data_IF_512560556414
#
_entry.id   IF_512560556414
#
_cell.length_a   1.000
_cell.length_b   1.000
_cell.length_c   1.000
_cell.angle_alpha   90.00
_cell.angle_beta   90.00
_cell.angle_gamma   90.00
#
_symmetry.space_group_name_H-M   'P 1'
#
loop_
_entity.id
_entity.type
_entity.pdbx_description
1 polymer ?
#
# COMPACT_ATOMS: atom_id res chain seq x y z
N UNK A 1 2.41 -6.68 -1.08
CA UNK A 1 3.57 -6.04 0.21
C UNK A 1 4.25 -4.58 -0.19
N UNK A 2 3.85 -3.53 -1.05
CA UNK A 2 4.67 -2.60 -0.47
C UNK A 2 4.79 -1.63 1.17
N UNK A 3 5.63 -1.56 1.25
CA UNK A 3 6.21 -0.55 2.34
C UNK A 3 6.18 0.92 1.90
N UNK A 4 5.02 1.69 2.92
CA UNK A 4 5.33 2.94 2.41
C UNK A 4 6.29 4.03 3.43
N UNK A 5 7.33 4.57 3.22
CA UNK A 5 7.55 4.90 4.65
C UNK A 5 7.42 6.76 4.18
N UNK A 6 6.38 6.89 5.77
CA UNK A 6 6.38 8.61 5.73
C UNK A 6 6.93 8.77 6.70
N UNK A 7 8.21 9.53 5.81
CA UNK A 7 9.31 10.61 7.01
C UNK A 7 8.74 12.23 6.61
N UNK A 8 7.88 12.73 7.90
CA UNK A 8 7.61 13.84 8.07
C UNK A 8 8.36 14.99 8.92
N UNK A 9 8.73 16.09 8.89
CA UNK A 9 9.38 16.90 9.31
C UNK A 9 7.67 18.45 9.76
N UNK A 10 7.16 17.92 9.10
CA UNK A 10 5.94 18.75 9.47
C UNK A 10 5.50 17.50 10.43
N UNK A 11 4.50 18.05 11.89
CA UNK A 11 3.72 17.55 12.89
C UNK A 11 2.99 17.17 12.00
N UNK A 12 2.30 16.04 12.00
CA UNK A 12 1.01 15.22 11.78
C UNK A 12 -0.03 14.92 13.04
N UNK A 13 -1.20 15.47 12.57
CA UNK A 13 -2.18 14.86 13.75
C UNK A 13 -2.61 13.14 13.32
N UNK A 14 -3.12 12.46 14.33
CA UNK A 14 -3.76 11.47 14.69
C UNK A 14 -4.42 11.09 13.21
N UNK A 15 -5.68 11.90 13.51
CA UNK A 15 -6.53 11.99 12.24
C UNK A 15 -5.48 11.97 10.37
N UNK A 16 -4.61 12.66 10.54
CA UNK A 16 -3.75 12.98 9.16
C UNK A 16 -3.07 12.10 8.82
N UNK A 17 -2.40 11.26 10.08
CA UNK A 17 -2.25 9.80 9.78
C UNK A 17 -2.56 9.07 9.24
N UNK A 18 -3.89 8.85 10.22
CA UNK A 18 -5.09 7.81 9.11
C UNK A 18 -5.76 7.92 7.90
N UNK A 19 -5.96 9.00 7.24
CA UNK A 19 -6.50 9.38 6.59
C UNK A 19 -5.34 9.51 5.30
N UNK A 20 -3.95 9.91 5.56
CA UNK A 20 -2.98 9.63 5.19
C UNK A 20 -3.03 8.18 4.58
N UNK A 21 -3.14 7.33 5.57
CA UNK A 21 -2.76 5.65 5.53
C UNK A 21 -3.91 4.93 4.88
N UNK A 22 -5.01 5.64 4.78
CA UNK A 22 -6.38 4.90 4.09
C UNK A 22 -6.21 5.44 2.91
N UNK A 23 -5.46 6.23 2.71
CA UNK A 23 -5.49 7.50 1.13
C UNK A 23 -4.37 6.57 0.08
N UNK A 24 -3.24 6.51 0.48
CA UNK A 24 -2.32 5.45 0.23
C UNK A 24 -2.35 4.07 -0.11
N UNK A 25 -2.96 3.35 0.61
CA UNK A 25 -3.57 2.05 0.81
C UNK A 25 -4.38 1.70 -0.87
N UNK A 26 -5.73 2.74 -0.66
CA UNK A 26 -6.58 2.61 -1.59
C UNK A 26 -5.88 3.10 -2.91
N UNK A 27 -5.11 3.80 -2.85
CA UNK A 27 -4.04 4.37 -4.36
C UNK A 27 -3.28 3.34 -4.73
N UNK A 28 -2.88 2.35 -3.57
CA UNK A 28 -1.90 1.30 -4.08
C UNK A 28 -2.54 -0.22 -4.29
N UNK A 29 -3.74 -0.32 -4.02
CA UNK A 29 -5.25 -1.18 -4.30
C UNK A 29 -5.78 -1.72 -5.32
N UNK A 30 -5.91 -0.22 -5.97
CA UNK A 30 -6.91 0.50 -7.55
C UNK A 30 -5.70 0.53 -8.57
N UNK A 31 -4.66 0.84 -8.44
CA UNK A 31 -3.57 0.89 -9.45
C UNK A 31 -2.73 -0.42 -9.32
N UNK A 32 -2.51 -0.99 -8.36
CA UNK A 32 -1.59 -2.68 -8.67
C UNK A 32 -1.97 -3.78 -8.08
N UNK A 33 -3.50 -3.66 -7.90
CA UNK A 33 -4.60 -4.96 -7.58
C UNK A 33 -3.62 -5.99 -6.53
N UNK A 34 -3.57 -5.11 -5.63
CA UNK A 34 -2.43 -5.76 -4.22
C UNK A 34 -3.50 -5.92 -3.52
N UNK A 35 -4.22 -7.09 -2.79
CA UNK A 35 -4.63 -6.89 -1.66
C UNK A 35 -4.46 -6.38 -0.48
N UNK A 36 -5.55 -5.27 0.08
CA UNK A 36 -5.50 -4.37 1.03
C UNK A 36 -4.32 -4.53 2.19
N UNK A 37 -4.51 -5.87 2.73
CA UNK A 37 -3.74 -6.26 3.88
C UNK A 37 -1.99 -6.14 4.03
N UNK A 38 -2.09 -6.04 2.79
CA UNK A 38 -0.56 -6.48 2.47
C UNK A 38 0.38 -4.77 2.09
N UNK A 39 -0.64 -4.19 2.20
CA UNK A 39 -0.40 -1.82 2.10
C UNK A 39 0.14 -1.96 3.35
N UNK A 40 1.63 -1.90 3.71
CA UNK A 40 1.75 -1.26 5.20
C UNK A 40 2.34 0.25 4.91
N UNK A 41 1.66 1.09 5.95
CA UNK A 41 2.06 2.41 5.80
C UNK A 41 2.59 2.63 7.08
N UNK A 42 3.88 3.27 6.91
CA UNK A 42 4.60 3.94 8.77
C UNK A 42 4.63 4.97 8.87
N UNK A 43 5.08 5.41 9.73
CA UNK A 43 5.04 6.97 10.10
C UNK A 43 6.88 7.28 10.29
N UNK A 44 7.54 8.28 10.26
CA UNK A 44 8.87 8.66 11.30
C UNK A 44 9.12 10.22 11.25
N UNK A 45 9.01 10.59 12.16
CA UNK A 45 9.27 12.09 12.52
C UNK A 45 10.82 12.08 12.20
N UNK A 46 11.17 12.67 11.17
CA UNK A 46 12.67 13.23 10.52
C UNK A 46 13.13 14.81 11.15
N UNK A 47 12.37 15.38 11.77
CA UNK A 47 12.41 16.88 12.07
C UNK A 47 13.91 17.30 12.07
N UNK A 48 14.61 16.42 12.81
CA UNK A 48 15.77 16.62 13.71
C UNK A 48 16.87 15.90 13.15
N UNK A 49 16.73 15.09 11.99
CA UNK A 49 17.46 14.45 10.90
C UNK A 49 18.39 15.55 10.08
N UNK A 50 19.44 15.30 9.99
CA UNK A 50 20.27 16.42 9.09
C UNK A 50 20.39 15.47 7.51
N UNK A 51 19.99 16.28 6.93
CA UNK A 51 19.73 16.16 5.51
C UNK A 51 20.22 17.58 4.65
N UNK A 52 20.86 16.87 3.65
CA UNK A 52 21.62 17.94 2.66
C UNK A 52 20.84 17.87 1.15
N UNK A 53 20.82 18.55 0.28
CA UNK A 53 20.09 19.03 -1.13
C UNK A 53 21.28 19.57 -1.91
N UNK A 54 21.73 19.40 -2.89
CA UNK A 54 22.91 20.02 -3.44
C UNK A 54 23.94 20.84 -2.35
N UNK A 55 24.69 19.96 -1.66
CA UNK A 55 24.92 20.34 -0.45
C UNK A 55 24.61 21.67 0.61
N UNK A 56 23.14 21.68 0.88
CA UNK A 56 22.81 23.00 1.55
C UNK A 56 22.03 22.04 2.45
N UNK A 57 22.20 22.11 3.47
CA UNK A 57 21.01 21.59 4.81
C UNK A 57 19.83 22.16 4.72
N UNK A 58 19.28 21.06 4.91
CA UNK A 58 17.48 21.37 4.34
C UNK A 58 16.59 20.87 5.75
N UNK A 59 15.11 21.12 5.41
CA UNK A 59 13.63 19.68 5.89
C UNK A 59 13.17 19.74 4.77
N UNK A 60 11.96 18.65 5.01
CA UNK A 60 11.28 18.54 4.03
C UNK A 60 10.43 16.86 4.08
N UNK A 61 9.50 17.11 3.79
CA UNK A 61 8.90 15.75 3.95
C UNK A 61 9.08 15.33 2.53
N UNK A 62 9.05 13.55 2.65
CA UNK A 62 9.57 12.57 1.64
C UNK A 62 8.75 11.30 2.27
N UNK A 63 8.12 10.54 0.93
CA UNK A 63 7.55 9.25 0.88
C UNK A 63 8.40 8.61 0.02
N UNK A 64 8.66 7.06 0.34
CA UNK A 64 9.43 6.04 0.21
C UNK A 64 8.16 5.29 -0.03
N UNK A 65 8.08 4.69 -0.88
CA UNK A 65 7.47 3.93 -1.53
C UNK A 65 8.36 2.54 -1.74
N UNK A 66 8.79 1.24 -0.75
CA UNK A 66 9.39 0.10 -1.10
C UNK A 66 8.44 -0.65 -1.89
N UNK A 67 8.77 -1.18 -2.96
CA UNK A 67 7.67 -2.52 -3.37
C UNK A 67 8.77 -3.60 -4.40
N UNK A 68 8.12 -4.53 -4.89
CA UNK A 68 8.83 -4.82 -5.57
C UNK A 68 9.21 -4.69 -6.93
N UNK A 69 10.75 -4.68 -7.43
CA UNK A 69 10.67 -4.32 -8.96
C UNK A 69 9.83 -5.67 -9.74
N UNK A 70 8.92 -5.17 -10.58
CA UNK A 70 8.29 -5.59 -11.32
C UNK A 70 8.73 -5.90 -12.91
N UNK A 71 8.57 -6.55 -13.42
CA UNK A 71 8.89 -6.61 -15.11
C UNK A 71 7.71 -5.86 -15.76
N UNK A 72 6.55 -6.42 -14.92
CA UNK A 72 5.43 -5.77 -15.68
C UNK A 72 5.11 -4.50 -15.39
N UNK A 73 5.59 -3.27 -14.77
CA UNK A 73 5.24 -2.40 -14.50
C UNK A 73 5.88 -1.46 -14.65
N UNK A 74 5.03 -0.44 -15.51
CA UNK A 74 5.88 1.19 -16.43
C UNK A 74 6.71 1.92 -15.53
N UNK A 75 7.41 2.58 -16.03
CA UNK A 75 8.30 3.96 -15.35
C UNK A 75 6.87 5.28 -15.34
N UNK A 76 6.44 4.49 -16.66
CA UNK A 76 4.88 6.29 -16.30
C UNK A 76 4.30 5.19 -15.34
N UNK A 77 3.79 4.54 -14.99
CA UNK A 77 2.81 3.87 -14.16
C UNK A 77 3.31 4.65 -12.59
N UNK A 78 4.46 4.06 -12.26
CA UNK A 78 5.17 4.92 -11.32
C UNK A 78 5.31 6.42 -10.85
N UNK A 79 5.05 7.20 -11.97
CA UNK A 79 5.39 8.32 -12.06
C UNK A 79 3.98 8.88 -11.84
N UNK A 80 3.26 8.62 -12.33
CA UNK A 80 1.84 8.85 -12.23
C UNK A 80 1.36 8.43 -10.78
N UNK A 81 1.72 7.42 -10.19
CA UNK A 81 1.15 7.25 -8.80
C UNK A 81 2.39 8.00 -7.88
N UNK A 82 3.24 7.99 -8.00
CA UNK A 82 4.05 9.11 -7.27
C UNK A 82 3.07 10.88 -7.34
N UNK A 83 2.81 10.89 -8.20
CA UNK A 83 2.04 12.36 -8.48
C UNK A 83 0.93 12.42 -7.79
N UNK A 84 -0.54 10.95 -8.05
CA UNK A 84 -1.49 10.96 -6.85
C UNK A 84 -1.14 10.72 -5.57
N UNK A 85 0.18 10.17 -4.83
CA UNK A 85 0.91 10.55 -3.46
C UNK A 85 0.74 11.64 -3.28
N UNK A 86 1.37 12.74 -4.26
CA UNK A 86 1.55 14.05 -3.73
C UNK A 86 0.30 14.95 -3.85
N UNK A 87 -0.49 14.89 -4.80
CA UNK A 87 -2.01 15.10 -4.97
C UNK A 87 -2.65 14.82 -3.61
N UNK A 88 -2.64 13.44 -2.56
CA UNK A 88 -3.27 13.10 -1.99
C UNK A 88 -2.71 14.00 -0.45
N UNK A 89 -0.89 14.02 -0.23
CA UNK A 89 -0.89 13.92 0.66
C UNK A 89 -1.02 15.93 0.72
N UNK A 90 -0.75 16.67 -0.27
CA UNK A 90 -0.93 18.43 -0.39
C UNK A 90 -2.85 18.29 0.15
N UNK A 91 -3.89 17.28 -0.42
CA UNK A 91 -4.98 17.54 0.04
C UNK A 91 -5.58 17.80 1.97
N UNK A 92 -4.80 16.26 2.41
CA UNK A 92 -4.82 15.91 3.62
C UNK A 92 -3.40 16.65 4.92
N UNK A 93 -2.41 16.98 3.76
CA UNK A 93 -1.60 16.92 4.78
C UNK A 93 -1.56 18.72 5.05
N UNK A 94 -1.63 19.58 3.73
CA UNK A 94 -1.93 21.01 3.75
C UNK A 94 -2.83 21.69 3.71
N UNK A 95 -3.96 20.83 2.97
CA UNK A 95 -5.05 21.65 2.94
C UNK A 95 -5.43 22.67 2.26
N UNK A 96 -6.88 23.91 2.27
CA UNK A 96 -7.11 24.58 1.53
C UNK A 96 -6.96 26.08 2.31
N UNK A 97 -5.91 25.87 3.23
CA UNK A 97 -5.53 27.35 3.68
C UNK A 97 -4.88 28.17 2.77
N UNK A 98 -5.07 29.55 2.37
CA UNK A 98 -4.66 30.23 1.79
C UNK A 98 -3.17 30.85 2.17
N UNK A 99 -2.25 30.74 3.32
CA UNK A 99 -1.18 31.05 3.73
C UNK A 99 -0.35 29.66 3.41
N UNK A 100 0.04 28.62 2.41
CA UNK A 100 0.56 27.74 2.42
C UNK A 100 2.08 27.78 2.74
N UNK A 101 2.37 27.44 3.53
CA UNK A 101 3.62 27.06 4.54
C UNK A 101 4.25 25.57 3.47
N UNK A 102 5.71 26.46 2.40
CA UNK A 102 5.89 25.96 1.67
C UNK A 102 6.59 24.26 2.61
N UNK A 103 7.16 24.41 3.92
CA UNK A 103 7.91 23.49 4.50
C UNK A 103 6.49 22.25 4.46
N UNK A 104 5.54 21.94 4.92
CA UNK A 104 4.17 21.29 5.13
C UNK A 104 3.94 20.40 3.73
N UNK A 105 3.94 21.18 2.08
CA UNK A 105 3.78 20.31 1.37
C UNK A 105 5.10 19.13 0.99
N UNK A 106 4.37 17.90 -0.07
CA UNK A 106 5.61 16.90 -0.30
C UNK A 106 6.42 17.20 -1.27
N UNK A 107 7.65 17.01 -0.62
CA UNK A 107 9.05 17.07 -1.70
C UNK A 107 9.27 16.47 -2.52
N UNK A 108 9.38 15.31 -1.97
CA UNK A 108 9.76 14.29 -2.89
C UNK A 108 8.87 12.90 -3.07
N UNK A 109 8.99 11.47 -3.80
CA UNK A 109 8.34 10.52 -3.65
C UNK A 109 9.24 9.64 -4.21
N UNK A 110 9.80 8.59 -3.53
CA UNK A 110 10.44 8.03 -4.10
C UNK A 110 10.53 6.29 -4.38
N UNK A 111 10.20 5.47 -5.38
CA UNK A 111 9.74 4.27 -5.70
C UNK A 111 11.32 3.60 -5.38
N UNK A 112 11.25 2.44 -4.36
CA UNK A 112 11.90 1.78 -4.43
C UNK A 112 11.80 0.35 -4.89
N UNK A 113 12.18 -0.05 -5.89
CA UNK A 113 12.44 -1.57 -6.28
C UNK A 113 13.31 -2.95 -5.39
N UNK A 114 12.97 -3.04 -3.87
CA UNK A 114 13.46 -3.53 -3.01
C UNK A 114 13.33 -4.25 -2.60
N UNK A 115 12.52 -4.66 -2.68
CA UNK A 115 11.77 -6.16 -2.03
C UNK A 115 12.15 -7.16 -3.14
N UNK A 116 12.50 -8.41 -2.65
CA UNK A 116 12.67 -9.36 -3.11
C UNK A 116 11.93 -10.51 -3.16
N UNK A 117 11.65 -10.80 -1.74
CA UNK A 117 10.90 -11.44 -1.40
C UNK A 117 10.23 -11.16 0.17
N UNK A 118 9.34 -12.33 0.89
CA UNK A 118 8.70 -11.98 2.08
C UNK A 118 7.28 -12.71 2.26
N UNK A 119 7.61 -12.59 4.02
CA UNK A 119 5.90 -13.50 4.22
C UNK A 119 5.59 -12.37 5.39
N UNK A 120 4.22 -12.47 5.18
CA UNK A 120 3.27 -11.77 6.19
C UNK A 120 2.09 -12.75 6.69
N UNK A 121 2.12 -12.83 7.96
CA UNK A 121 1.46 -13.48 8.93
C UNK A 121 1.47 -14.98 8.56
N UNK A 122 3.04 -15.29 8.22
CA UNK A 122 3.65 -16.83 7.70
C UNK A 122 2.98 -16.97 6.48
N UNK A 123 2.73 -16.68 5.53
CA UNK A 123 2.08 -16.57 4.16
C UNK A 123 2.70 -16.24 3.07
N UNK A 124 3.24 -16.74 2.21
CA UNK A 124 4.72 -15.74 1.12
C UNK A 124 3.71 -15.30 -0.18
N UNK A 125 4.12 -14.22 -0.50
CA UNK A 125 3.43 -13.30 -1.61
C UNK A 125 3.66 -13.91 -2.40
N UNK A 126 2.32 -13.59 -3.12
CA UNK A 126 1.90 -13.94 -4.54
C UNK A 126 3.33 -13.36 -5.18
N UNK A 127 3.88 -14.12 -6.81
CA UNK A 127 4.44 -13.33 -7.71
C UNK A 127 4.08 -12.18 -8.32
N UNK A 128 4.80 -11.03 -9.14
CA UNK A 128 4.04 -10.10 -9.37
C UNK A 128 3.55 -10.17 -10.79
N UNK A 129 2.23 -10.06 -10.78
CA UNK A 129 1.14 -10.42 -12.29
C UNK A 129 0.38 -11.75 -11.34
N UNK A 130 0.74 -12.44 -10.48
CA UNK A 130 -0.32 -13.71 -10.31
C UNK A 130 -1.02 -13.30 -9.08
N UNK A 131 -1.22 -11.79 -8.67
CA UNK A 131 -2.03 -11.90 -7.56
C UNK A 131 -3.64 -12.34 -7.27
N UNK A 132 -4.41 -12.36 -8.22
CA UNK A 132 -5.20 -12.78 -8.75
C UNK A 132 -5.50 -14.59 -8.10
N UNK A 133 -4.71 -15.09 -8.88
CA UNK A 133 -4.82 -16.59 -8.42
C UNK A 133 -4.34 -17.37 -7.32
N UNK A 134 -3.28 -16.13 -7.04
CA UNK A 134 -2.51 -16.48 -5.45
C UNK A 134 -3.73 -16.26 -4.67
N UNK A 135 -4.61 -15.59 -4.84
CA UNK A 135 -5.26 -14.83 -3.67
C UNK A 135 -6.61 -15.99 -3.47
N UNK A 136 -6.94 -16.73 -4.90
CA UNK A 136 -8.17 -17.58 -4.99
C UNK A 136 -7.52 -19.12 -4.34
N UNK A 137 -6.08 -19.02 -4.42
CA UNK A 137 -5.33 -20.62 -3.92
C UNK A 137 -5.14 -20.34 -2.11
N UNK A 138 -5.37 -19.50 -1.67
CA UNK A 138 -5.30 -19.13 -0.43
C UNK A 138 -6.00 -18.44 0.56
N UNK A 139 -7.62 -18.38 -0.14
CA UNK A 139 -8.85 -18.11 0.44
C UNK A 139 -9.35 -19.17 1.82
N UNK A 140 -8.80 -20.60 1.43
CA UNK A 140 -9.33 -21.21 2.54
C UNK A 140 -8.73 -21.13 4.03
N UNK A 141 -7.48 -20.94 3.41
CA UNK A 141 -6.73 -20.17 4.83
C UNK A 141 -7.14 -19.28 5.57
N UNK A 142 -6.81 -18.16 4.63
CA UNK A 142 -7.35 -17.06 4.88
C UNK A 142 -8.37 -17.02 5.71
N UNK A 143 -9.48 -18.12 5.33
CA UNK A 143 -10.85 -18.38 6.24
C UNK A 143 -10.66 -18.48 7.39
N UNK A 144 -9.67 -19.55 7.50
CA UNK A 144 -9.27 -20.15 8.94
C UNK A 144 -8.70 -19.26 10.17
N UNK A 145 -8.01 -18.34 9.36
CA UNK A 145 -7.49 -17.32 10.01
C UNK A 145 -8.51 -16.59 10.75
N UNK A 146 -9.42 -15.84 9.56
CA UNK A 146 -10.30 -15.17 10.44
C UNK A 146 -11.19 -15.52 10.94
N UNK A 147 -11.94 -17.20 11.21
CA UNK A 147 -12.36 -17.57 12.03
C UNK A 147 -11.52 -17.91 13.40
N UNK A 148 -10.46 -18.15 13.77
CA UNK A 148 -9.68 -17.84 14.76
C UNK A 148 -9.30 -16.41 15.02
N UNK A 149 -10.05 -15.30 14.84
CA UNK A 149 -10.21 -14.45 15.21
C UNK A 149 -9.21 -13.21 14.67
N UNK A 150 -8.52 -13.28 13.85
CA UNK A 150 -7.21 -12.66 13.11
C UNK A 150 -8.01 -11.47 12.31
N UNK A 151 -8.03 -10.34 13.09
CA UNK A 151 -8.82 -9.35 12.09
C UNK A 151 -8.34 -8.87 10.69
N UNK A 152 -7.38 -9.19 10.58
CA UNK A 152 -6.47 -8.56 9.07
C UNK A 152 -7.62 -9.49 8.11
N UNK A 153 -7.49 -10.85 8.79
CA UNK A 153 -8.15 -11.91 7.78
C UNK A 153 -9.74 -11.65 8.04
N UNK A 154 -10.39 -11.20 8.59
CA UNK A 154 -11.33 -10.86 8.66
C UNK A 154 -12.25 -9.99 7.53
N UNK A 155 -11.22 -8.97 7.55
CA UNK A 155 -11.10 -7.90 6.85
C UNK A 155 -10.87 -8.37 5.53
N UNK A 156 -10.22 -8.78 5.14
CA UNK A 156 -9.45 -8.98 3.78
C UNK A 156 -10.75 -10.26 3.24
N UNK A 157 -11.24 -11.27 3.99
CA UNK A 157 -12.61 -11.42 3.61
C UNK A 157 -13.63 -11.35 3.06
N UNK A 158 -13.78 -9.90 4.06
CA UNK A 158 -14.83 -9.42 3.55
C UNK A 158 -14.94 -8.95 2.20
N UNK A 159 -13.17 -7.46 1.88
CA UNK A 159 -13.32 -7.66 0.82
C UNK A 159 -13.21 -8.56 -0.46
N UNK A 160 -12.63 -9.62 -0.32
CA UNK A 160 -12.96 -10.73 -0.88
C UNK A 160 -14.50 -10.66 -1.66
N UNK A 161 -15.13 -11.07 -0.38
CA UNK A 161 -16.83 -11.83 -0.76
C UNK A 161 -17.30 -10.61 -1.48
N UNK A 162 -16.81 -9.62 -1.13
CA UNK A 162 -17.88 -8.14 -1.37
C UNK A 162 -17.10 -8.15 -3.25
N UNK A 163 -16.07 -8.58 -3.68
CA UNK A 163 -15.49 -8.14 -5.17
C UNK A 163 -15.31 -9.06 -6.12
N UNK A 164 -15.91 -11.32 -5.29
CA UNK A 164 -15.93 -11.91 -6.30
C UNK A 164 -17.51 -12.15 -6.49
N UNK A 165 -17.40 -12.08 -8.08
CA UNK A 165 -18.85 -12.83 -8.31
C UNK A 165 -19.35 -13.88 -7.77
N UNK A 166 -20.47 -14.55 -7.55
CA UNK A 166 -20.94 -15.20 -7.00
C UNK A 166 -20.91 -16.76 -7.83
N UNK A 167 -20.45 -17.05 -9.06
CA UNK A 167 -20.32 -17.56 -9.98
C UNK A 167 -18.78 -18.46 -9.94
N UNK A 168 -18.38 -17.66 -9.78
CA UNK A 168 -16.64 -18.40 -9.85
C UNK A 168 -16.56 -19.47 -8.68
N UNK A 169 -16.92 -19.37 -7.69
CA UNK A 169 -16.90 -20.43 -6.37
C UNK A 169 -17.54 -21.36 -7.18
N UNK A 170 -18.99 -21.22 -7.39
CA UNK A 170 -19.77 -22.85 -8.10
C UNK A 170 -18.60 -23.55 -9.40
N UNK A 171 -17.71 -22.59 -9.85
CA UNK A 171 -16.64 -23.23 -11.06
C UNK A 171 -15.80 -24.30 -10.46
N UNK A 172 -15.22 -23.84 -9.29
CA UNK A 172 -13.84 -24.36 -8.74
C UNK A 172 -14.43 -26.18 -7.83
N UNK A 173 -15.64 -25.61 -7.17
CA UNK A 173 -16.23 -26.35 -6.91
C UNK A 173 -16.64 -27.92 -7.53
N UNK A 174 -16.79 -27.44 -8.77
CA UNK A 174 -17.32 -28.27 -9.97
C UNK A 174 -15.57 -29.08 -10.10
N UNK A 175 -15.22 -28.50 -10.49
CA UNK A 175 -13.23 -29.17 -10.81
C UNK A 175 -12.84 -29.82 -9.84
N UNK A 176 -13.32 -29.76 -8.25
CA UNK A 176 -12.48 -30.18 -7.35
C UNK A 176 -13.33 -31.94 -7.24
N UNK A 177 -14.44 -31.81 -7.92
CA UNK A 177 -15.06 -33.24 -7.84
C UNK A 177 -14.84 -34.04 -9.24
N UNK A 178 -14.05 -33.41 -9.94
CA UNK A 178 -13.61 -34.38 -11.13
C UNK A 178 -12.20 -35.12 -10.94
N UNK A 179 -11.46 -34.55 -10.20
CA UNK A 179 -10.53 -35.27 -9.54
C UNK A 179 -10.03 -35.86 -8.00
N UNK A 180 -11.07 -35.67 -7.52
CA UNK A 180 -11.67 -36.63 -5.89
C UNK A 180 -11.94 -37.61 -6.24
#
# INVERSE_FOLDING_TARGET
MPLYDVEHVTPLTETQQEQLAIALTDLHVQRFHTPRFFVNVRYTDVSHQVVFRGGIRRKYNRIIVRTRAGSNRSVETYNDHCRDIVRVWERIIVGDDDDKDPERGLRTVWVMGALTTGLEAGIARPKTGEEQEWLQLHIPEFRKLAEAGDEDFIELIKEVDDTMPSNLYTKLKAQRSQYG
#
